data_IF_223125800578
#
_entry.id   IF_223125800578
#
_cell.length_a   1.000
_cell.length_b   1.000
_cell.length_c   1.000
_cell.angle_alpha   90.00
_cell.angle_beta   90.00
_cell.angle_gamma   90.00
#
_symmetry.space_group_name_H-M   'P 1'
#
loop_
_entity.id
_entity.type
_entity.pdbx_description
1 polymer ?
#
# COMPACT_ATOMS: atom_id res chain seq x y z
N UNK A 1 7.23 21.78 -2.41
CA UNK A 1 7.89 22.95 -1.22
C UNK A 1 9.56 21.67 -0.77
N UNK A 2 10.37 21.87 -0.64
CA UNK A 2 11.13 21.45 0.42
C UNK A 2 10.79 21.40 1.94
N UNK A 3 11.02 20.59 2.95
CA UNK A 3 10.71 21.37 4.52
C UNK A 3 11.31 22.36 4.45
N UNK A 4 11.14 23.48 5.33
CA UNK A 4 11.99 24.29 6.00
C UNK A 4 12.97 24.04 6.35
N UNK A 5 14.02 25.03 6.76
CA UNK A 5 15.39 24.57 6.95
C UNK A 5 15.35 24.23 8.63
N UNK A 6 15.92 23.52 9.38
CA UNK A 6 15.51 23.39 10.73
C UNK A 6 16.04 24.50 11.47
N UNK A 7 15.75 24.69 12.42
CA UNK A 7 16.55 26.34 13.08
C UNK A 7 17.64 25.65 14.42
N UNK A 8 18.27 24.41 14.35
CA UNK A 8 19.29 23.91 14.97
C UNK A 8 20.09 23.06 14.00
N UNK A 9 21.29 22.63 14.30
CA UNK A 9 22.35 22.02 13.96
C UNK A 9 21.54 20.42 13.92
N UNK A 10 21.87 19.51 13.05
CA UNK A 10 21.52 18.32 13.12
C UNK A 10 22.20 16.93 12.18
N UNK A 11 22.49 15.90 12.64
CA UNK A 11 23.17 15.01 12.13
C UNK A 11 22.14 13.77 12.12
N UNK A 12 22.55 13.19 10.48
CA UNK A 12 21.69 12.12 9.88
C UNK A 12 22.33 10.92 10.29
N UNK A 13 21.34 10.28 11.42
CA UNK A 13 21.61 8.88 11.77
C UNK A 13 20.81 7.50 10.98
N UNK A 14 19.98 7.68 9.96
CA UNK A 14 18.91 6.31 9.87
C UNK A 14 18.47 7.39 8.14
N UNK A 15 18.40 6.32 7.56
CA UNK A 15 17.60 6.46 6.67
C UNK A 15 16.94 4.81 6.28
N UNK A 16 15.81 5.28 5.98
CA UNK A 16 14.85 4.56 5.56
C UNK A 16 13.93 4.93 4.49
N UNK A 17 14.21 3.77 3.22
CA UNK A 17 13.57 3.98 1.59
C UNK A 17 12.59 2.92 1.71
N UNK A 18 11.49 3.32 0.73
CA UNK A 18 10.78 2.40 0.45
C UNK A 18 10.23 2.52 -0.75
N UNK A 19 10.06 2.00 -1.95
CA UNK A 19 9.97 1.95 -3.06
C UNK A 19 9.19 1.15 -3.58
N UNK A 20 7.67 1.66 -4.53
CA UNK A 20 6.56 0.82 -4.58
C UNK A 20 6.43 0.91 -6.03
N UNK A 21 6.05 0.18 -6.78
CA UNK A 21 5.57 -0.57 -8.43
C UNK A 21 4.85 -0.61 -8.60
N UNK A 22 4.22 -0.91 -9.58
CA UNK A 22 2.93 -1.16 -10.02
C UNK A 22 2.85 -2.20 -11.30
N UNK A 23 3.03 -3.13 -11.43
CA UNK A 23 2.98 -4.03 -12.90
C UNK A 23 2.13 -4.85 -13.61
N UNK A 24 1.43 -4.46 -15.01
CA UNK A 24 0.55 -5.12 -15.58
C UNK A 24 1.08 -6.59 -16.20
N UNK A 25 0.13 -7.85 -16.29
CA UNK A 25 0.91 -8.68 -16.37
C UNK A 25 0.10 -9.64 -17.04
N UNK A 26 0.84 -10.26 -18.77
CA UNK A 26 0.26 -11.25 -19.24
C UNK A 26 -0.75 -11.99 -19.51
N UNK A 27 -1.05 -11.94 -18.14
CA UNK A 27 -2.06 -13.55 -17.46
C UNK A 27 -3.48 -12.43 -17.06
N UNK A 28 -3.79 -11.28 -17.07
CA UNK A 28 -4.88 -10.53 -16.48
C UNK A 28 -4.76 -9.88 -15.58
N UNK A 29 -3.73 -10.29 -14.39
CA UNK A 29 -3.12 -10.10 -12.84
C UNK A 29 -2.49 -9.01 -12.91
N UNK A 30 -2.40 -8.13 -11.89
CA UNK A 30 -1.22 -7.32 -11.32
C UNK A 30 -0.32 -7.53 -10.22
N UNK A 31 1.28 -7.43 -10.35
CA UNK A 31 2.43 -7.54 -9.29
C UNK A 31 1.97 -5.74 -8.90
N UNK A 32 2.15 -6.30 -7.55
CA UNK A 32 2.55 -4.51 -6.35
C UNK A 32 3.74 -4.84 -5.57
N UNK A 33 4.79 -4.39 -5.92
CA UNK A 33 6.02 -4.76 -5.79
C UNK A 33 6.56 -3.43 -4.31
N UNK A 34 7.07 -3.69 -3.34
CA UNK A 34 8.05 -2.75 -2.62
C UNK A 34 9.37 -3.45 -2.26
N UNK A 35 10.20 -2.43 -2.45
CA UNK A 35 11.12 -2.57 -1.90
C UNK A 35 11.94 -1.81 -0.91
N UNK A 36 12.26 -2.10 -0.01
CA UNK A 36 12.59 -1.59 1.49
C UNK A 36 14.29 -1.80 2.20
N UNK A 37 14.90 -0.66 2.05
CA UNK A 37 15.98 -0.42 2.81
C UNK A 37 16.26 0.33 4.04
N UNK A 38 16.65 -0.38 4.97
CA UNK A 38 17.32 0.68 6.05
C UNK A 38 18.66 0.51 6.63
N UNK A 39 19.58 1.56 6.42
CA UNK A 39 20.87 1.87 6.52
C UNK A 39 21.47 2.98 7.42
N UNK A 40 22.47 3.06 7.85
CA UNK A 40 23.01 4.33 9.00
C UNK A 40 24.12 4.53 8.71
N UNK A 41 24.63 5.87 9.00
CA UNK A 41 25.53 6.58 8.76
C UNK A 41 26.70 6.35 9.72
N UNK A 42 26.53 5.22 10.42
CA UNK A 42 27.93 5.16 11.34
C UNK A 42 27.96 3.48 10.61
N UNK A 43 28.99 3.20 11.17
CA UNK A 43 29.20 1.52 11.31
C UNK A 43 28.49 0.80 12.52
N UNK A 44 27.14 0.21 12.58
CA UNK A 44 26.89 -0.67 13.16
C UNK A 44 26.87 -2.24 13.68
N UNK A 45 27.40 -2.22 14.59
CA UNK A 45 27.41 -3.83 15.41
C UNK A 45 26.46 -4.59 15.30
N UNK A 46 26.71 -5.70 14.60
CA UNK A 46 25.48 -6.54 14.92
C UNK A 46 26.07 -7.92 15.55
N UNK A 47 25.73 -8.55 16.30
CA UNK A 47 26.06 -10.27 17.02
C UNK A 47 26.12 -11.37 16.23
N UNK A 48 25.06 -10.85 14.77
CA UNK A 48 25.01 -11.79 14.29
C UNK A 48 25.93 -11.81 12.71
N UNK A 49 25.91 -10.76 11.76
CA UNK A 49 26.66 -10.29 11.00
C UNK A 49 27.45 -9.30 10.98
N UNK A 50 28.11 -9.21 12.58
CA UNK A 50 29.57 -8.37 12.85
C UNK A 50 29.44 -7.11 12.62
N UNK A 51 30.48 -6.69 11.82
CA UNK A 51 29.95 -4.75 11.76
C UNK A 51 30.08 -4.91 10.43
N UNK A 52 28.43 -3.60 10.17
CA UNK A 52 27.79 -3.69 9.43
C UNK A 52 28.36 -2.20 8.78
N UNK A 53 29.20 -1.99 7.44
CA UNK A 53 29.85 -0.44 7.18
C UNK A 53 28.69 0.40 7.14
N UNK A 54 29.28 1.90 6.60
CA UNK A 54 28.20 2.74 6.23
C UNK A 54 27.42 2.71 5.12
N UNK A 55 26.07 2.82 5.41
CA UNK A 55 25.33 2.96 3.95
C UNK A 55 25.29 1.48 3.45
N UNK A 56 25.73 0.30 4.06
CA UNK A 56 25.16 -1.16 3.69
C UNK A 56 23.90 -1.37 4.76
N UNK A 57 23.13 -2.29 4.12
CA UNK A 57 21.60 -2.12 4.48
C UNK A 57 21.91 -3.17 6.00
N UNK A 58 21.29 -2.62 6.96
CA UNK A 58 20.49 -3.58 8.53
C UNK A 58 19.64 -4.46 8.08
N UNK A 59 18.51 -3.78 7.33
CA UNK A 59 17.07 -4.38 6.50
C UNK A 59 17.02 -4.48 5.26
N UNK A 60 16.97 -5.28 4.34
CA UNK A 60 16.75 -4.85 3.32
C UNK A 60 15.96 -6.68 2.32
N UNK A 61 14.20 -5.42 2.43
CA UNK A 61 13.28 -6.65 2.45
C UNK A 61 12.78 -6.37 1.26
N UNK A 62 11.80 -7.37 0.32
CA UNK A 62 10.56 -7.13 -0.40
C UNK A 62 9.43 -7.59 -0.28
N UNK A 63 8.73 -7.42 -0.55
CA UNK A 63 7.27 -7.72 -1.09
C UNK A 63 6.31 -7.67 -2.09
N UNK A 64 6.16 -8.77 -3.03
CA UNK A 64 5.15 -8.54 -3.98
C UNK A 64 3.44 -9.07 -3.71
N UNK A 65 2.47 -8.77 -4.06
CA UNK A 65 1.44 -8.64 -3.98
C UNK A 65 0.73 -8.82 -5.43
N UNK A 66 0.43 -10.06 -5.70
CA UNK A 66 -0.18 -10.54 -6.89
C UNK A 66 -1.99 -10.27 -6.50
N UNK A 67 -2.12 -9.24 -7.64
CA UNK A 67 -3.84 -8.94 -7.40
C UNK A 67 -4.83 -9.00 -8.78
N UNK A 68 -5.69 -9.06 -8.37
CA UNK A 68 -6.76 -9.07 -9.55
C UNK A 68 -7.60 -7.76 -9.81
N UNK A 69 -7.87 -7.96 -11.00
CA UNK A 69 -8.94 -6.10 -11.19
C UNK A 69 -10.11 -6.09 -9.81
N UNK A 70 -10.25 -7.03 -9.02
CA UNK A 70 -11.49 -6.59 -8.27
C UNK A 70 -10.63 -6.46 -6.57
N UNK A 71 -8.98 -6.10 -6.63
CA UNK A 71 -8.09 -5.87 -5.66
C UNK A 71 -8.05 -7.32 -4.66
N UNK A 72 -8.16 -8.56 -5.40
CA UNK A 72 -8.09 -9.51 -4.17
C UNK A 72 -6.85 -10.06 -4.36
N UNK A 73 -6.27 -10.66 -3.39
CA UNK A 73 -4.77 -10.83 -3.83
C UNK A 73 -4.75 -12.52 -3.87
N UNK A 74 -4.36 -12.48 -5.08
CA UNK A 74 -3.94 -14.27 -5.41
C UNK A 74 -3.04 -14.69 -5.54
N UNK A 75 -1.41 -13.71 -4.97
CA UNK A 75 -0.31 -14.76 -4.92
C UNK A 75 0.22 -13.52 -3.48
N UNK A 76 1.49 -14.08 -2.95
CA UNK A 76 2.22 -12.75 -2.33
C UNK A 76 3.59 -13.58 -1.82
N UNK A 77 4.79 -12.84 -2.45
CA UNK A 77 5.97 -13.21 -2.20
C UNK A 77 6.79 -12.05 -1.16
N UNK A 78 7.55 -12.60 -0.12
CA UNK A 78 7.96 -11.86 0.77
C UNK A 78 9.59 -12.64 0.94
N UNK A 79 10.00 -11.53 0.56
CA UNK A 79 12.05 -12.18 0.64
C UNK A 79 12.14 -11.24 1.62
N UNK A 80 13.66 -11.75 2.41
CA UNK A 80 14.45 -10.67 3.49
C UNK A 80 16.00 -11.02 3.09
N UNK A 81 16.87 -9.92 2.66
CA UNK A 81 18.20 -10.16 1.83
C UNK A 81 18.57 -9.96 3.30
N UNK A 82 18.75 -8.73 3.98
CA UNK A 82 19.13 -8.39 5.23
C UNK A 82 18.36 -8.04 6.43
N UNK A 83 19.03 -9.01 7.13
CA UNK A 83 18.60 -8.65 8.61
C UNK A 83 18.89 -8.57 9.82
N UNK A 84 18.95 -8.14 10.66
CA UNK A 84 20.30 -8.41 12.32
C UNK A 84 19.37 -9.38 12.71
N UNK A 85 18.84 -10.47 12.68
CA UNK A 85 18.83 -11.80 12.74
C UNK A 85 18.70 -13.14 12.16
N UNK A 86 19.70 -14.05 12.76
CA UNK A 86 19.01 -15.21 11.46
C UNK A 86 17.81 -15.61 11.17
N UNK A 87 16.69 -15.73 12.39
CA UNK A 87 15.51 -16.08 12.34
C UNK A 87 14.99 -15.35 11.56
N UNK A 88 14.57 -13.99 11.16
CA UNK A 88 14.33 -13.20 10.48
C UNK A 88 13.53 -13.57 9.23
N UNK A 89 14.16 -13.85 8.36
CA UNK A 89 13.46 -14.51 7.44
C UNK A 89 11.94 -15.78 7.65
N UNK A 90 12.70 -16.82 8.57
CA UNK A 90 11.47 -17.61 9.05
C UNK A 90 10.21 -17.21 9.11
N UNK A 91 9.83 -16.24 8.97
CA UNK A 91 8.59 -15.75 9.00
C UNK A 91 8.01 -15.02 7.72
N UNK A 92 8.93 -14.96 6.74
CA UNK A 92 8.21 -14.74 5.49
C UNK A 92 7.10 -15.45 4.99
N UNK A 93 6.94 -17.04 5.38
CA UNK A 93 6.05 -17.50 4.40
C UNK A 93 4.85 -17.20 5.10
N UNK A 94 4.30 -16.94 6.12
CA UNK A 94 3.47 -16.10 6.64
C UNK A 94 2.44 -15.24 6.13
N UNK A 95 3.06 -14.23 5.39
CA UNK A 95 2.58 -13.39 4.43
C UNK A 95 1.89 -13.87 3.16
N UNK A 96 1.69 -15.49 3.12
CA UNK A 96 0.85 -16.01 2.26
C UNK A 96 -0.44 -16.58 2.46
N UNK A 97 -1.07 -15.75 3.92
CA UNK A 97 -2.13 -15.35 4.57
C UNK A 97 -2.95 -14.70 4.39
N UNK A 98 -2.30 -13.57 3.49
CA UNK A 98 -2.92 -12.35 2.65
C UNK A 98 -3.75 -12.73 1.27
N UNK A 99 -3.11 -14.08 1.11
CA UNK A 99 -4.35 -14.67 -0.36
C UNK A 99 -5.52 -15.19 -0.24
N UNK A 100 -6.22 -14.13 -0.69
CA UNK A 100 -7.82 -14.24 -0.78
C UNK A 100 -8.37 -13.03 0.03
N UNK A 101 -7.79 -12.51 0.60
CA UNK A 101 -7.91 -10.81 0.83
C UNK A 101 -8.09 -9.63 0.28
N UNK A 102 -9.35 -8.70 0.03
CA UNK A 102 -9.66 -7.77 -0.63
C UNK A 102 -8.46 -6.37 -0.09
N UNK A 103 -7.76 -6.13 -0.45
CA UNK A 103 -7.67 -4.80 -0.70
C UNK A 103 -8.87 -3.33 -0.57
N UNK A 104 -9.17 -2.74 0.42
CA UNK A 104 -10.17 -1.86 0.73
C UNK A 104 -10.29 -1.58 1.80
N UNK A 105 -11.83 -1.19 2.18
CA UNK A 105 -12.24 -0.54 3.92
C UNK A 105 -11.98 -2.20 4.86
N UNK A 106 -11.15 -1.71 5.88
CA UNK A 106 -10.63 -2.55 6.62
C UNK A 106 -9.51 -3.28 6.52
N UNK A 107 -8.89 -2.97 5.39
CA UNK A 107 -7.38 -3.59 4.80
C UNK A 107 -6.47 -3.90 6.18
N UNK A 108 -6.22 -2.04 6.80
CA UNK A 108 -5.60 -1.93 7.95
C UNK A 108 -5.75 -3.01 9.39
N UNK A 109 -6.77 -3.21 9.81
CA UNK A 109 -7.41 -4.11 10.55
C UNK A 109 -7.09 -5.45 10.57
N UNK A 110 -7.63 -6.32 9.29
CA UNK A 110 -7.17 -7.38 8.76
C UNK A 110 -5.70 -7.92 8.47
N UNK A 111 -4.72 -7.12 8.41
CA UNK A 111 -3.59 -7.23 8.32
C UNK A 111 -2.81 -7.53 9.41
N UNK A 112 -3.18 -6.37 10.64
CA UNK A 112 -3.07 -6.04 11.98
C UNK A 112 -3.84 -7.63 12.75
N UNK A 113 -4.72 -8.41 12.66
CA UNK A 113 -5.26 -9.43 12.43
C UNK A 113 -4.52 -10.67 12.63
N UNK A 114 -3.93 -11.15 11.04
CA UNK A 114 -2.78 -11.99 10.74
C UNK A 114 -1.91 -11.52 10.85
N UNK A 115 -0.79 -10.94 10.84
CA UNK A 115 0.19 -10.54 10.83
C UNK A 115 0.71 -9.75 12.12
N UNK A 116 -0.05 -8.97 12.79
CA UNK A 116 0.55 -8.34 13.82
C UNK A 116 1.30 -9.42 14.85
N UNK A 117 2.01 -8.58 16.01
CA UNK A 117 2.99 -9.25 17.03
C UNK A 117 3.88 -9.87 16.08
N UNK A 118 3.74 -11.20 16.90
CA UNK A 118 4.49 -12.49 16.66
C UNK A 118 4.26 -13.07 15.20
N UNK A 119 3.06 -12.89 14.98
CA UNK A 119 2.58 -13.48 13.64
C UNK A 119 3.17 -13.08 11.94
N UNK A 120 4.29 -11.89 12.37
CA UNK A 120 4.16 -10.67 10.72
C UNK A 120 6.01 -10.49 11.26
N UNK A 121 6.39 -9.79 10.64
CA UNK A 121 7.57 -8.97 10.13
C UNK A 121 7.40 -7.19 10.76
N UNK A 122 7.40 -6.30 11.68
CA UNK A 122 7.13 -4.92 11.60
C UNK A 122 7.37 -4.50 10.12
N UNK A 123 8.95 -4.66 9.67
CA UNK A 123 9.25 -4.27 8.38
C UNK A 123 8.44 -4.33 7.13
N UNK A 124 8.26 -6.05 7.00
CA UNK A 124 7.42 -6.22 6.14
C UNK A 124 6.12 -5.86 6.03
N UNK A 125 5.30 -5.93 7.16
CA UNK A 125 4.33 -5.79 7.28
C UNK A 125 3.80 -3.94 7.70
N UNK A 126 4.98 -3.09 7.68
CA UNK A 126 4.90 -1.81 7.45
C UNK A 126 4.52 -1.65 5.74
N UNK A 127 5.13 -2.55 4.93
CA UNK A 127 4.68 -2.45 3.35
C UNK A 127 3.34 -2.54 2.59
N UNK A 128 2.82 -2.81 3.49
CA UNK A 128 1.39 -3.57 2.87
C UNK A 128 0.44 -1.96 2.86
N UNK A 129 0.98 -0.73 3.69
CA UNK A 129 0.34 0.20 3.77
C UNK A 129 0.12 1.18 2.16
N UNK A 130 1.54 1.07 1.99
CA UNK A 130 2.03 1.98 0.71
C UNK A 130 1.39 1.09 -0.75
N UNK A 131 2.22 -0.67 0.03
CA UNK A 131 1.60 -1.16 -1.43
C UNK A 131 -0.10 -1.45 -1.77
N UNK A 132 -0.79 -1.00 -0.49
CA UNK A 132 -2.25 -1.65 -0.90
C UNK A 132 -2.89 0.36 -1.70
N UNK A 133 -1.94 1.49 -1.42
CA UNK A 133 -2.55 3.22 -2.06
C UNK A 133 -1.47 2.23 -3.51
N UNK A 134 -0.36 2.19 -3.91
CA UNK A 134 0.01 1.73 -5.36
C UNK A 134 -0.86 1.05 -6.06
N UNK A 135 -1.59 -0.24 -5.40
CA UNK A 135 -2.41 -1.09 -6.37
C UNK A 135 -3.19 -0.51 -6.53
N UNK A 136 -3.92 0.53 -5.78
CA UNK A 136 -5.29 1.47 -5.99
C UNK A 136 -4.44 2.04 -7.37
N UNK A 137 -3.68 2.99 -7.43
CA UNK A 137 -3.63 3.66 -8.20
C UNK A 137 -3.50 3.52 -9.37
N UNK A 138 -2.45 1.88 -9.37
CA UNK A 138 -1.83 1.08 -10.74
C UNK A 138 -3.79 0.89 -11.11
N UNK A 139 -4.38 -0.07 -10.93
CA UNK A 139 -5.59 -0.59 -10.82
C UNK A 139 -6.72 0.29 -11.68
N UNK A 140 -6.58 1.12 -10.44
CA UNK A 140 -8.42 2.15 -10.96
C UNK A 140 -8.16 3.43 -11.58
N UNK A 141 -6.65 3.79 -12.37
CA UNK A 141 -6.61 4.78 -12.93
C UNK A 141 -6.63 4.83 -14.46
N UNK A 142 -7.19 3.96 -15.02
CA UNK A 142 -7.35 3.39 -16.69
C UNK A 142 -6.60 2.80 -17.26
N UNK A 143 -5.60 1.54 -16.13
CA UNK A 143 -4.60 0.76 -16.63
C UNK A 143 -4.87 -0.32 -17.25
N UNK A 144 -5.95 -0.80 -16.96
CA UNK A 144 -6.83 -1.95 -17.69
C UNK A 144 -7.16 -1.59 -18.67
N UNK A 145 -7.43 -1.24 -19.95
CA UNK A 145 -7.73 -0.78 -21.11
C UNK A 145 -6.38 -0.99 -21.90
N UNK A 146 -5.45 -0.47 -21.18
CA UNK A 146 -3.81 0.04 -21.57
C UNK A 146 -3.17 -1.80 -20.87
N UNK A 147 -3.45 -2.22 -20.21
CA UNK A 147 -3.29 -3.84 -19.98
C UNK A 147 -3.40 -4.43 -21.06
N UNK A 148 -4.78 -4.57 -20.96
CA UNK A 148 -5.54 -5.42 -22.35
C UNK A 148 -5.50 -5.25 -23.62
N UNK A 149 -4.79 -4.25 -24.05
CA UNK A 149 -4.73 -3.98 -25.44
C UNK A 149 -3.04 -4.36 -25.55
N UNK A 150 -2.46 -4.32 -24.44
CA UNK A 150 -0.85 -4.49 -24.56
C UNK A 150 -0.93 -5.95 -24.77
N UNK A 151 -1.72 -6.88 -24.05
CA UNK A 151 -1.18 -8.06 -23.81
C UNK A 151 -2.19 -8.86 -24.71
N UNK A 152 -3.41 -8.23 -25.41
CA UNK A 152 -4.43 -8.74 -26.35
C UNK A 152 -5.24 -9.48 -25.08
N UNK A 153 -5.77 -9.07 -24.33
CA UNK A 153 -6.45 -9.66 -23.44
C UNK A 153 -7.90 -9.32 -23.61
N UNK A 154 -8.67 -10.38 -24.04
CA UNK A 154 -10.36 -10.31 -24.37
C UNK A 154 -10.87 -9.57 -22.63
N UNK A 155 -11.58 -8.75 -23.06
CA UNK A 155 -12.17 -7.85 -21.56
C UNK A 155 -13.49 -7.27 -22.53
N UNK A 156 -14.75 -8.40 -21.97
CA UNK A 156 -15.93 -8.46 -21.86
C UNK A 156 -16.60 -7.02 -21.45
N UNK A 157 -15.99 -6.23 -20.52
CA UNK A 157 -16.54 -5.24 -19.83
C UNK A 157 -15.90 -4.00 -19.94
N UNK A 158 -15.55 -3.66 -21.43
CA UNK A 158 -14.76 -2.62 -21.82
C UNK A 158 -15.91 -1.96 -22.22
N UNK A 159 -15.91 -0.95 -21.09
CA UNK A 159 -16.40 0.85 -20.87
C UNK A 159 -15.14 1.06 -20.83
N UNK A 160 -14.62 2.58 -21.38
CA UNK A 160 -13.27 3.22 -21.36
C UNK A 160 -13.15 3.48 -20.43
N UNK A 161 -11.85 3.75 -19.85
CA UNK A 161 -11.46 3.74 -18.23
C UNK A 161 -11.80 5.46 -18.04
N UNK A 162 -11.77 6.29 -19.31
CA UNK A 162 -12.04 7.66 -19.33
C UNK A 162 -13.39 8.09 -19.12
N UNK A 163 -14.12 7.15 -19.11
CA UNK A 163 -16.09 6.98 -18.97
C UNK A 163 -16.54 6.33 -17.56
N UNK A 164 -15.54 5.85 -16.74
CA UNK A 164 -16.17 5.54 -15.14
C UNK A 164 -16.28 7.20 -14.70
N UNK A 165 -17.44 7.29 -14.00
CA UNK A 165 -17.12 8.04 -13.13
C UNK A 165 -16.64 7.57 -11.80
N UNK A 166 -15.98 8.47 -11.12
CA UNK A 166 -14.66 8.39 -10.11
C UNK A 166 -15.82 7.19 -9.36
N UNK A 167 -15.18 6.11 -8.65
CA UNK A 167 -15.78 5.54 -8.07
C UNK A 167 -16.57 5.59 -6.35
N UNK A 168 -17.09 5.70 -6.36
CA UNK A 168 -18.24 6.25 -4.39
C UNK A 168 -17.07 5.59 -3.51
N UNK A 169 -16.50 4.40 -3.68
CA UNK A 169 -15.75 3.94 -2.68
C UNK A 169 -14.23 4.78 -2.38
N UNK A 170 -14.03 5.79 -3.23
CA UNK A 170 -13.06 6.75 -2.77
C UNK A 170 -13.64 7.95 -1.87
N UNK A 171 -14.83 8.09 -1.98
CA UNK A 171 -15.63 9.00 -1.35
C UNK A 171 -14.92 9.08 0.69
N UNK A 172 -14.68 10.37 0.96
CA UNK A 172 -14.00 10.28 2.28
C UNK A 172 -12.57 9.66 2.88
N UNK A 173 -11.82 8.92 1.77
CA UNK A 173 -11.24 8.36 1.74
C UNK A 173 -9.30 9.25 2.19
N UNK A 174 -9.44 10.52 1.63
CA UNK A 174 -8.87 11.69 2.03
C UNK A 174 -9.26 12.75 2.28
N UNK A 175 -8.42 14.24 2.61
CA UNK A 175 -8.84 14.63 2.73
C UNK A 175 -9.80 15.82 1.53
N UNK A 176 -9.14 15.31 0.04
CA UNK A 176 -9.41 16.07 -1.12
C UNK A 176 -11.04 15.23 -1.35
N UNK A 177 -11.32 14.35 -1.11
CA UNK A 177 -12.26 13.42 -1.65
C UNK A 177 -13.06 13.69 -0.50
N UNK A 178 -13.29 14.80 0.40
CA UNK A 178 -13.95 14.67 1.41
C UNK A 178 -15.58 15.03 0.86
N UNK A 179 -16.47 14.24 0.88
CA UNK A 179 -18.22 15.00 0.43
C UNK A 179 -18.08 16.43 0.55
N UNK A 180 -17.46 17.18 1.40
CA UNK A 180 -17.34 18.86 1.48
C UNK A 180 -16.81 19.16 0.70
N UNK A 181 -16.18 18.98 -0.07
CA UNK A 181 -14.99 19.52 -0.74
C UNK A 181 -15.26 19.86 -2.18
N UNK A 182 -13.94 20.77 -2.75
CA UNK A 182 -14.24 21.40 -4.17
C UNK A 182 -14.17 20.49 -5.21
N UNK A 183 -13.23 19.30 -4.94
CA UNK A 183 -12.93 17.78 -5.70
C UNK A 183 -14.12 16.93 -5.59
N UNK A 184 -15.20 16.86 -4.76
CA UNK A 184 -16.17 15.95 -5.07
C UNK A 184 -17.45 16.73 -5.45
N UNK A 185 -17.20 18.23 -5.52
CA UNK A 185 -18.32 18.98 -6.25
C UNK A 185 -18.29 19.39 -7.69
N UNK A 186 -17.03 19.36 -8.00
CA UNK A 186 -16.70 19.33 -9.19
C UNK A 186 -16.75 17.66 -10.15
N UNK A 187 -15.94 16.98 -9.60
CA UNK A 187 -15.89 15.42 -10.47
C UNK A 187 -16.83 14.13 -10.07
N UNK A 188 -18.18 14.71 -8.57
CA UNK A 188 -19.02 13.89 -8.33
C UNK A 188 -19.91 14.49 -7.66
N UNK A 189 -21.00 15.70 -8.71
CA UNK A 189 -21.30 16.24 -7.78
C UNK A 189 -22.89 16.23 -7.16
N UNK A 190 -23.34 14.64 -7.47
CA UNK A 190 -24.15 13.67 -6.64
C UNK A 190 -23.97 13.56 -5.34
N UNK A 191 -22.47 13.45 -5.16
CA UNK A 191 -22.53 12.99 -3.83
C UNK A 191 -21.73 14.39 -2.92
N UNK A 192 -21.80 15.22 -3.41
CA UNK A 192 -21.66 16.51 -2.54
C UNK A 192 -22.45 17.10 -1.63
N UNK A 193 -21.96 17.42 -0.63
CA UNK A 193 -22.58 17.86 0.79
C UNK A 193 -22.47 19.20 0.92
N UNK A 194 -23.20 19.97 0.99
CA UNK A 194 -22.30 21.55 1.31
C UNK A 194 -22.12 21.14 2.56
N UNK A 195 -21.21 22.27 2.99
CA UNK A 195 -20.49 22.22 4.05
C UNK A 195 -21.54 22.70 5.71
N UNK A 196 -21.54 22.12 6.85
CA UNK A 196 -22.61 22.58 7.38
C UNK A 196 -24.10 22.19 7.93
N UNK A 197 -24.30 20.87 6.80
CA UNK A 197 -25.24 20.38 6.67
C UNK A 197 -25.12 18.68 7.14
N UNK A 198 -23.81 18.00 7.71
CA UNK A 198 -23.39 17.14 8.62
C UNK A 198 -24.20 17.05 9.63
N UNK A 199 -25.30 17.05 9.70
CA UNK A 199 -25.92 17.08 11.76
C UNK A 199 -24.65 15.86 12.44
N UNK A 200 -24.71 16.52 13.49
CA UNK A 200 -23.68 16.04 14.48
C UNK A 200 -23.37 14.38 14.53
N UNK A 201 -22.34 14.25 14.66
CA UNK A 201 -21.63 12.90 14.36
C UNK A 201 -21.88 11.81 15.26
N UNK A 202 -23.04 12.07 15.71
CA UNK A 202 -23.81 11.03 16.62
C UNK A 202 -24.75 9.74 15.65
N UNK A 203 -24.69 9.83 14.94
CA UNK A 203 -26.36 9.96 13.62
C UNK A 203 -25.45 8.36 12.77
N UNK A 204 -24.20 8.38 12.75
CA UNK A 204 -23.92 6.92 12.16
C UNK A 204 -24.11 5.68 12.77
N UNK A 205 -24.92 4.87 12.08
CA UNK A 205 -25.89 3.59 12.44
C UNK A 205 -24.69 2.52 12.08
N UNK A 206 -24.26 2.34 13.45
CA UNK A 206 -23.35 1.17 13.74
C UNK A 206 -23.57 0.08 13.25
N UNK A 207 -22.74 -0.42 12.39
CA UNK A 207 -22.80 -0.91 11.31
C UNK A 207 -23.22 -2.75 11.87
N UNK A 208 -24.29 -3.44 11.73
CA UNK A 208 -24.48 -4.45 12.75
C UNK A 208 -23.36 -5.41 12.50
N UNK A 209 -22.94 -5.97 13.52
CA UNK A 209 -21.96 -7.10 13.25
C UNK A 209 -22.60 -8.67 12.54
N UNK A 210 -22.37 -8.92 11.77
CA UNK A 210 -22.02 -10.72 11.21
C UNK A 210 -21.23 -11.15 11.09
#
# INVERSE_FOLDING_TARGET
MPLPIPPVEREKFHTRSIRCEGYARADGLWDIEAHMTDVKSYVFRNSWRGEIPVGEPIHEMWLRLTVDDRMEIRDVEAVTDNSPFEMCPRITPNFKRLIGLRIGPGWNRKVKELLGGVQGCTHLTELLGPLATVAFQTINTGARPRRDARFGLANPDHTSADDRPASPAILDTCHAWARESEVVREFMPEHYVAPGTRGNAQDRPKGDGA
#
